data_IF_088887312443
#
_entry.id   IF_088887312443
#
_cell.length_a   1.000
_cell.length_b   1.000
_cell.length_c   1.000
_cell.angle_alpha   90.00
_cell.angle_beta   90.00
_cell.angle_gamma   90.00
#
_symmetry.space_group_name_H-M   'P 1'
#
loop_
_entity.id
_entity.type
_entity.pdbx_description
1 polymer ?
#
# COMPACT_ATOMS: atom_id res chain seq x y z
N UNK A 1 0.85 -5.36 1.01
CA UNK A 1 1.19 -4.11 0.06
C UNK A 1 0.98 -4.18 -1.28
N UNK A 2 1.63 -4.97 -2.05
CA UNK A 2 1.91 -5.16 -3.65
C UNK A 2 0.58 -4.83 -4.08
N UNK A 3 -0.53 -5.46 -3.42
CA UNK A 3 -2.42 -5.33 -4.21
C UNK A 3 -2.88 -4.17 -4.18
N UNK A 4 -2.47 -3.18 -2.84
CA UNK A 4 -2.96 -2.12 -2.42
C UNK A 4 -2.29 -1.00 -3.08
N UNK A 5 -0.75 -1.42 -3.85
CA UNK A 5 -0.15 -0.24 -4.43
C UNK A 5 -1.04 -0.47 -6.37
N UNK A 6 -1.10 -2.22 -7.04
CA UNK A 6 -1.45 -2.34 -8.42
C UNK A 6 -2.97 -1.87 -8.48
N UNK A 7 -3.76 -1.98 -7.55
CA UNK A 7 -5.13 -1.57 -7.34
C UNK A 7 -5.21 0.00 -7.28
N UNK A 8 -4.38 0.82 -6.57
CA UNK A 8 -4.08 2.24 -6.89
C UNK A 8 -3.17 2.16 -8.42
N UNK A 9 -2.50 1.52 -8.91
CA UNK A 9 -2.38 2.35 -10.07
C UNK A 9 -3.19 2.08 -11.27
N UNK A 10 -4.07 1.00 -11.08
CA UNK A 10 -5.14 0.97 -12.06
C UNK A 10 -6.59 1.60 -12.21
N UNK A 11 -6.27 2.25 -10.31
CA UNK A 11 -7.43 3.47 -10.39
C UNK A 11 -7.48 4.56 -11.21
N UNK A 12 -5.86 4.65 -11.01
CA UNK A 12 -5.51 6.22 -11.54
C UNK A 12 -5.42 6.11 -13.34
N UNK A 13 -4.71 5.18 -13.53
CA UNK A 13 -4.55 4.70 -15.15
C UNK A 13 -6.15 4.94 -15.76
N UNK A 14 -6.82 4.29 -15.22
CA UNK A 14 -8.44 3.80 -15.89
C UNK A 14 -9.63 3.87 -14.84
N UNK A 15 -9.39 5.00 -14.41
CA UNK A 15 -11.08 6.01 -13.42
C UNK A 15 -12.15 5.35 -14.11
N UNK A 16 -12.62 5.42 -15.32
CA UNK A 16 -13.95 4.91 -16.09
C UNK A 16 -14.10 3.34 -15.76
N UNK A 17 -13.10 2.65 -16.21
CA UNK A 17 -13.34 1.08 -16.21
C UNK A 17 -13.02 0.69 -14.43
N UNK A 18 -12.39 1.15 -13.75
CA UNK A 18 -11.99 0.83 -12.61
C UNK A 18 -13.58 0.88 -11.69
N UNK A 19 -14.05 1.88 -12.09
CA UNK A 19 -16.11 2.06 -11.30
C UNK A 19 -16.84 0.93 -12.18
N UNK A 20 -16.86 0.33 -13.02
CA UNK A 20 -17.30 -0.86 -13.53
C UNK A 20 -16.80 -1.87 -13.39
N UNK A 21 -16.07 -2.52 -13.29
CA UNK A 21 -15.40 -3.44 -13.04
C UNK A 21 -14.35 -3.58 -12.05
N UNK A 22 -14.32 -2.77 -11.25
CA UNK A 22 -13.29 -3.33 -9.90
C UNK A 22 -13.74 -3.84 -8.81
N UNK A 23 -14.94 -3.74 -8.70
CA UNK A 23 -15.83 -4.98 -7.61
C UNK A 23 -15.33 -6.28 -7.72
N UNK A 24 -15.56 -6.92 -8.89
CA UNK A 24 -15.26 -8.50 -9.32
C UNK A 24 -13.32 -8.91 -9.13
N UNK A 25 -12.50 -7.99 -9.61
CA UNK A 25 -10.80 -8.01 -9.83
C UNK A 25 -10.62 -8.01 -8.29
N UNK A 26 -10.75 -7.23 -7.21
CA UNK A 26 -10.29 -7.31 -5.83
C UNK A 26 -10.12 -8.57 -5.66
N UNK A 27 -11.28 -9.35 -5.56
CA UNK A 27 -11.25 -10.91 -4.46
C UNK A 27 -10.60 -11.43 -5.46
N UNK A 28 -10.52 -11.57 -6.82
CA UNK A 28 -9.29 -12.54 -7.69
C UNK A 28 -7.97 -12.30 -7.50
N UNK A 29 -8.01 -10.82 -7.45
CA UNK A 29 -6.38 -10.40 -7.27
C UNK A 29 -5.92 -10.73 -5.11
N UNK A 30 -6.43 -10.80 -4.60
CA UNK A 30 -6.90 -11.39 -3.27
C UNK A 30 -6.70 -13.06 -3.35
N UNK A 31 -7.30 -13.88 -3.85
CA UNK A 31 -7.43 -15.04 -3.76
C UNK A 31 -5.76 -16.17 -4.77
N UNK A 32 -5.44 -14.92 -6.03
CA UNK A 32 -3.90 -15.07 -6.78
C UNK A 32 -2.89 -15.11 -5.44
N UNK A 33 -3.07 -13.72 -4.63
CA UNK A 33 -2.20 -13.62 -3.74
C UNK A 33 -1.93 -14.10 -2.62
N UNK A 34 -3.03 -14.99 -1.94
CA UNK A 34 -3.12 -16.15 -1.13
C UNK A 34 -2.42 -16.96 -1.67
N UNK A 35 -2.68 -17.60 -2.54
CA UNK A 35 -2.75 -18.65 -3.47
C UNK A 35 -1.29 -19.04 -3.76
N UNK A 36 -0.54 -17.56 -4.01
CA UNK A 36 1.23 -17.44 -4.32
C UNK A 36 1.64 -17.73 -3.00
N UNK A 37 0.95 -16.98 -1.75
CA UNK A 37 1.55 -16.85 -0.25
C UNK A 37 1.39 -18.08 0.04
N UNK A 38 0.65 -19.03 0.14
CA UNK A 38 0.54 -20.82 0.43
C UNK A 38 1.60 -21.39 0.07
N UNK A 39 1.67 -21.26 -1.63
CA UNK A 39 2.67 -22.15 -2.58
C UNK A 39 4.40 -21.61 -1.83
N UNK A 40 4.43 -20.22 -1.75
CA UNK A 40 5.95 -19.94 -1.55
C UNK A 40 6.33 -19.63 0.13
N UNK A 41 5.12 -20.39 1.29
CA UNK A 41 5.87 -20.56 2.10
C UNK A 41 5.46 -22.23 2.20
N UNK A 42 5.34 -22.79 1.54
CA UNK A 42 5.66 -24.47 1.68
C UNK A 42 6.95 -24.99 2.33
N UNK A 43 8.00 -24.22 1.84
CA UNK A 43 9.67 -25.13 2.50
C UNK A 43 9.56 -24.62 4.16
N UNK A 44 9.06 -23.60 4.08
CA UNK A 44 9.01 -22.78 5.48
C UNK A 44 8.61 -24.26 6.83
N UNK A 45 7.13 -24.66 5.52
CA UNK A 45 6.38 -25.77 6.95
C UNK A 45 7.23 -27.25 7.39
N UNK A 46 8.37 -27.47 6.04
CA UNK A 46 9.55 -28.44 6.51
C UNK A 46 10.11 -28.22 7.09
N UNK A 47 10.67 -26.67 7.06
CA UNK A 47 12.05 -26.58 8.04
C UNK A 47 12.02 -26.13 9.02
N UNK A 48 10.86 -25.65 9.92
CA UNK A 48 10.51 -25.87 11.10
C UNK A 48 9.88 -27.13 12.32
N UNK A 49 10.54 -27.08 13.10
CA UNK A 49 10.58 -28.28 14.01
C UNK A 49 10.54 -28.10 15.34
N UNK A 50 9.31 -27.99 16.12
CA UNK A 50 9.90 -28.29 17.70
C UNK A 50 10.45 -28.91 18.39
N UNK A 51 12.05 -28.43 18.69
CA UNK A 51 12.48 -28.84 19.95
C UNK A 51 12.60 -28.30 21.21
N UNK A 52 12.80 -29.54 22.06
CA UNK A 52 13.02 -29.23 23.75
C UNK A 52 14.06 -29.14 24.09
N UNK A 53 15.15 -27.55 24.40
CA UNK A 53 16.08 -27.26 25.11
C UNK A 53 15.55 -27.47 26.40
N UNK A 54 16.52 -28.39 27.20
CA UNK A 54 16.81 -29.04 28.08
C UNK A 54 14.73 -28.84 29.00
N UNK A 55 14.15 -27.64 29.61
CA UNK A 55 13.10 -27.54 30.40
C UNK A 55 12.26 -26.62 29.16
N UNK A 56 12.79 -26.09 28.07
CA UNK A 56 11.95 -24.70 27.35
C UNK A 56 11.68 -25.70 25.98
N UNK A 57 10.27 -25.57 25.43
CA UNK A 57 10.08 -26.36 24.16
C UNK A 57 9.84 -24.79 23.47
N UNK A 58 10.78 -25.29 22.13
CA UNK A 58 11.37 -24.16 21.13
C UNK A 58 10.75 -24.16 19.71
N UNK A 59 10.33 -23.31 19.30
CA UNK A 59 10.17 -23.65 17.41
C UNK A 59 11.49 -23.48 16.66
N UNK A 60 12.44 -24.11 16.27
CA UNK A 60 13.58 -23.78 15.67
C UNK A 60 13.80 -24.13 14.37
N UNK A 61 14.70 -23.78 13.50
CA UNK A 61 15.03 -24.14 12.34
C UNK A 61 15.36 -25.64 12.40
N UNK A 62 15.66 -26.74 11.35
CA UNK A 62 16.06 -27.99 11.34
C UNK A 62 17.60 -28.04 11.48
N UNK A 63 18.52 -26.76 11.34
CA UNK A 63 20.03 -26.06 10.92
C UNK A 63 20.11 -25.77 12.58
N UNK A 64 19.19 -24.68 13.12
CA UNK A 64 19.42 -24.44 14.53
C UNK A 64 19.40 -25.65 15.43
N UNK A 65 18.60 -26.64 15.02
CA UNK A 65 18.86 -27.88 16.07
C UNK A 65 20.10 -28.43 15.60
N UNK A 66 20.21 -28.63 14.32
CA UNK A 66 21.54 -29.21 14.29
C UNK A 66 23.15 -28.65 14.69
N UNK A 67 23.00 -27.36 14.74
CA UNK A 67 24.29 -26.39 15.40
C UNK A 67 24.19 -26.58 16.79
N UNK A 68 23.19 -26.95 17.67
CA UNK A 68 22.84 -27.07 18.58
C UNK A 68 23.33 -28.69 18.85
N UNK A 69 22.88 -29.47 18.60
CA UNK A 69 23.96 -30.80 18.84
C UNK A 69 24.95 -31.09 18.48
N UNK A 70 25.52 -30.89 16.96
CA UNK A 70 26.88 -30.92 16.48
C UNK A 70 27.86 -30.09 16.65
N UNK A 71 27.68 -28.83 16.99
CA UNK A 71 28.08 -27.57 16.98
C UNK A 71 28.85 -26.99 15.51
N UNK A 72 28.97 -27.89 14.82
CA UNK A 72 29.23 -27.70 13.22
C UNK A 72 28.09 -28.13 12.20
N UNK A 73 27.99 -27.10 11.05
CA UNK A 73 27.30 -27.59 9.67
C UNK A 73 28.00 -28.38 9.11
N UNK A 74 27.34 -28.93 8.33
CA UNK A 74 28.08 -29.52 7.06
C UNK A 74 27.99 -28.91 5.95
N UNK A 75 28.67 -29.04 4.94
CA UNK A 75 28.79 -27.83 3.80
C UNK A 75 27.85 -28.21 2.98
N UNK A 76 26.82 -29.00 3.24
CA UNK A 76 25.59 -29.49 1.94
C UNK A 76 24.56 -28.32 2.97
N UNK A 77 24.54 -28.73 4.48
CA UNK A 77 23.88 -28.08 5.44
C UNK A 77 23.21 -26.29 5.42
N UNK A 78 24.88 -26.11 5.51
CA UNK A 78 25.23 -24.35 5.12
C UNK A 78 24.83 -24.13 4.04
N UNK A 79 24.89 -24.41 2.94
CA UNK A 79 24.25 -24.22 1.72
C UNK A 79 22.80 -24.30 1.87
N UNK A 80 22.23 -25.01 2.03
CA UNK A 80 20.59 -25.48 2.27
C UNK A 80 20.04 -24.20 3.01
N UNK A 81 20.67 -23.60 3.90
CA UNK A 81 20.78 -22.37 5.14
C UNK A 81 20.32 -21.30 4.88
N UNK A 82 22.01 -20.90 3.96
CA UNK A 82 21.77 -20.12 3.39
C UNK A 82 20.29 -19.97 1.99
N UNK A 83 20.49 -20.99 1.39
CA UNK A 83 19.62 -20.82 0.32
C UNK A 83 18.25 -20.47 -0.08
N UNK A 84 18.32 -20.99 1.68
CA UNK A 84 16.46 -20.87 2.20
C UNK A 84 16.15 -19.68 2.74
N UNK A 85 17.20 -18.83 3.38
CA UNK A 85 17.55 -17.59 3.81
C UNK A 85 17.16 -16.47 2.63
N UNK A 86 18.44 -16.63 1.37
CA UNK A 86 17.99 -15.85 0.25
C UNK A 86 16.77 -15.97 -0.25
N UNK A 87 16.12 -16.93 -0.26
CA UNK A 87 14.97 -17.16 -1.29
C UNK A 87 13.45 -16.57 -0.04
N UNK A 88 13.82 -16.65 0.72
CA UNK A 88 13.06 -16.17 1.46
C UNK A 88 13.15 -14.40 2.10
N UNK A 89 14.11 -13.50 1.93
CA UNK A 89 14.86 -12.53 1.86
C UNK A 89 13.80 -12.15 0.47
N UNK A 90 13.84 -13.17 -0.82
CA UNK A 90 13.57 -12.03 -1.90
C UNK A 90 12.31 -12.42 -1.88
N UNK A 91 11.79 -13.65 -1.54
CA UNK A 91 10.03 -13.80 -2.00
C UNK A 91 9.41 -12.69 -0.99
N UNK A 92 9.75 -12.18 0.11
CA UNK A 92 8.93 -11.28 1.20
C UNK A 92 9.56 -10.11 0.99
N UNK A 93 10.51 -9.91 0.85
CA UNK A 93 11.32 -8.33 0.59
C UNK A 93 11.68 -7.63 -0.79
N UNK A 94 12.41 -8.72 -1.37
CA UNK A 94 12.79 -7.76 -2.52
C UNK A 94 11.46 -8.02 -3.98
N UNK A 95 10.68 -9.04 -4.15
CA UNK A 95 10.08 -9.27 -5.28
C UNK A 95 9.10 -8.12 -4.78
N UNK A 96 8.69 -8.02 -3.77
CA UNK A 96 7.40 -6.65 -3.26
C UNK A 96 8.05 -5.85 -3.44
N UNK A 97 8.81 -5.49 -2.89
CA UNK A 97 9.77 -3.62 -3.47
C UNK A 97 9.91 -3.66 -4.39
N UNK A 98 10.47 -4.52 -5.58
CA UNK A 98 10.77 -4.40 -7.05
C UNK A 98 9.25 -3.74 -7.59
N UNK A 99 8.03 -4.64 -7.59
CA UNK A 99 6.36 -4.17 -8.00
C UNK A 99 6.14 -2.96 -7.32
N UNK A 100 6.44 -2.82 -6.06
CA UNK A 100 6.00 -1.27 -5.31
C UNK A 100 7.08 0.04 -5.94
N UNK A 101 7.89 -0.36 -6.47
CA UNK A 101 8.97 1.10 -7.19
C UNK A 101 8.29 0.56 -7.98
N UNK A 102 8.24 -0.22 -9.43
CA UNK A 102 7.62 -0.09 -9.92
C UNK A 102 6.06 1.22 -10.70
N UNK A 103 5.42 0.26 -9.73
CA UNK A 103 4.10 0.83 -9.74
C UNK A 103 3.89 2.69 -9.67
N UNK A 104 5.14 2.54 -8.63
CA UNK A 104 4.83 4.40 -7.72
C UNK A 104 5.98 4.75 -9.19
N UNK A 105 6.94 4.03 -10.20
CA UNK A 105 7.30 4.95 -10.60
C UNK A 105 6.38 5.47 -12.35
N UNK A 106 5.21 4.52 -12.33
CA UNK A 106 4.34 4.40 -13.65
C UNK A 106 3.32 5.81 -12.91
N UNK A 107 2.76 5.43 -11.58
CA UNK A 107 2.27 6.79 -11.27
C UNK A 107 2.69 8.10 -11.20
N UNK A 108 4.02 8.02 -10.40
CA UNK A 108 4.75 9.61 -10.92
C UNK A 108 5.00 9.81 -12.17
N UNK A 109 4.83 9.10 -13.02
CA UNK A 109 5.34 9.36 -14.39
C UNK A 109 3.38 9.65 -15.30
N UNK A 110 2.23 9.68 -14.60
CA UNK A 110 1.18 9.08 -15.03
C UNK A 110 0.90 10.70 -14.34
N UNK A 111 1.03 11.24 -13.15
CA UNK A 111 0.93 12.51 -12.64
C UNK A 111 1.64 13.46 -13.31
N UNK A 112 2.38 13.17 -13.62
CA UNK A 112 3.84 14.26 -14.07
C UNK A 112 3.30 14.53 -15.48
N UNK A 113 2.79 14.17 -16.26
CA UNK A 113 2.22 14.07 -17.53
C UNK A 113 0.65 14.77 -17.33
N UNK A 114 -0.40 14.65 -16.09
CA UNK A 114 -1.16 15.35 -16.49
C UNK A 114 -1.30 16.67 -15.93
N UNK A 115 -0.14 16.81 -15.24
CA UNK A 115 0.01 18.07 -14.86
C UNK A 115 0.62 18.70 -15.34
N UNK A 116 1.61 18.33 -16.64
CA UNK A 116 2.07 19.10 -17.54
C UNK A 116 0.66 19.90 -18.88
N UNK A 117 -0.03 18.43 -18.82
CA UNK A 117 -1.02 18.53 -20.17
C UNK A 117 -2.18 19.60 -19.79
N UNK A 118 -2.58 19.62 -18.40
CA UNK A 118 -3.46 20.68 -17.56
C UNK A 118 -2.77 22.14 -17.93
N UNK A 119 -1.27 22.06 -17.67
CA UNK A 119 -0.55 23.54 -17.73
C UNK A 119 -0.82 23.83 -19.20
N UNK A 120 -0.69 23.07 -20.09
CA UNK A 120 -0.89 22.94 -22.32
C UNK A 120 -2.45 23.72 -22.13
N UNK A 121 -3.24 23.33 -21.58
CA UNK A 121 -4.90 23.26 -22.10
C UNK A 121 -5.32 24.49 -21.44
N UNK A 122 -4.50 25.31 -19.78
CA UNK A 122 -5.04 26.40 -19.42
C UNK A 122 -4.59 27.65 -20.19
N UNK A 123 -3.24 27.12 -20.63
CA UNK A 123 -2.32 28.92 -21.89
C UNK A 123 -2.82 28.54 -22.67
N UNK A 124 -3.74 27.24 -23.65
CA UNK A 124 -4.01 27.40 -24.97
C UNK A 124 -5.56 28.40 -24.51
N UNK A 125 -6.42 28.21 -23.39
CA UNK A 125 -7.69 28.88 -22.86
C UNK A 125 -7.80 30.27 -22.57
N UNK A 126 -6.26 30.50 -22.17
CA UNK A 126 -6.21 31.61 -21.86
C UNK A 126 -5.81 32.73 -23.34
N UNK A 127 -5.20 32.10 -24.10
CA UNK A 127 -4.50 32.48 -25.17
C UNK A 127 -5.73 32.70 -26.26
N UNK A 128 -6.81 31.79 -26.05
CA UNK A 128 -7.81 31.95 -26.96
C UNK A 128 -8.48 32.92 -26.49
N UNK A 129 -9.15 33.13 -24.96
CA UNK A 129 -10.00 34.39 -24.32
C UNK A 129 -9.51 35.86 -24.72
N UNK A 130 -8.22 35.89 -24.96
CA UNK A 130 -7.47 37.01 -25.47
C UNK A 130 -7.19 37.56 -26.92
N UNK A 131 -7.41 36.45 -27.50
CA UNK A 131 -7.90 36.59 -29.47
C UNK A 131 -9.43 37.15 -29.36
N UNK A 132 -10.46 36.16 -28.39
CA UNK A 132 -11.72 36.98 -28.82
C UNK A 132 -12.17 38.50 -28.51
N UNK A 133 -11.28 39.12 -28.23
CA UNK A 133 -11.72 40.66 -27.15
C UNK A 133 -11.42 41.46 -28.39
N UNK A 134 -10.96 40.98 -29.73
CA UNK A 134 -10.30 41.91 -31.17
C UNK A 134 -11.46 41.75 -32.25
N UNK A 135 -12.91 41.99 -31.94
CA UNK A 135 -13.97 42.21 -33.30
C UNK A 135 -15.21 42.87 -32.76
N UNK A 136 -15.65 43.64 -32.49
CA UNK A 136 -16.65 44.64 -32.03
C UNK A 136 -17.89 43.98 -33.16
N UNK A 137 -18.77 44.11 -32.62
CA UNK A 137 -20.07 43.86 -33.32
C UNK A 137 -20.87 42.41 -32.86
N UNK A 138 -22.59 42.78 -32.38
CA UNK A 138 -23.43 42.33 -32.35
C UNK A 138 -22.94 40.58 -31.07
N UNK A 139 -23.20 41.13 -29.53
CA UNK A 139 -23.11 40.50 -28.88
C UNK A 139 -25.02 40.45 -28.17
N UNK A 140 -25.81 39.91 -28.57
CA UNK A 140 -26.76 39.35 -27.67
C UNK A 140 -27.33 38.02 -27.32
N UNK A 141 -27.12 37.32 -28.46
CA UNK A 141 -27.70 35.58 -28.37
C UNK A 141 -26.44 34.79 -28.12
N UNK A 142 -25.25 35.01 -28.60
CA UNK A 142 -24.29 34.24 -28.17
C UNK A 142 -23.79 34.16 -26.18
N UNK A 143 -24.38 35.05 -25.97
CA UNK A 143 -23.84 35.56 -24.32
C UNK A 143 -24.35 34.16 -23.14
N UNK A 144 -25.55 33.73 -23.87
CA UNK A 144 -26.21 32.23 -23.13
C UNK A 144 -25.34 30.89 -22.77
N UNK A 145 -24.68 30.52 -24.20
CA UNK A 145 -24.18 29.15 -24.16
C UNK A 145 -22.84 29.69 -24.05
N UNK A 146 -22.02 30.78 -24.09
CA UNK A 146 -20.85 31.28 -23.68
C UNK A 146 -20.76 30.82 -21.34
N UNK A 147 -22.29 31.71 -21.85
CA UNK A 147 -22.17 31.44 -19.76
C UNK A 147 -22.46 30.13 -19.01
N UNK A 148 -22.98 29.34 -19.62
CA UNK A 148 -23.41 27.90 -19.56
C UNK A 148 -21.98 27.14 -19.95
N UNK A 149 -20.88 27.46 -20.66
CA UNK A 149 -19.63 26.79 -21.05
C UNK A 149 -18.51 27.24 -19.99
N UNK A 150 -19.03 28.42 -19.40
CA UNK A 150 -18.05 28.66 -18.94
C UNK A 150 -18.05 28.47 -17.05
N UNK A 151 -19.38 28.24 -17.14
CA UNK A 151 -19.81 27.79 -15.58
C UNK A 151 -19.80 26.33 -15.81
N UNK A 152 -20.10 25.24 -17.18
CA UNK A 152 -19.86 23.77 -17.08
C UNK A 152 -17.77 23.29 -16.87
N UNK A 153 -17.03 24.52 -17.56
CA UNK A 153 -15.56 24.37 -17.25
C UNK A 153 -15.31 24.56 -15.85
N UNK A 154 -15.90 25.40 -15.48
CA UNK A 154 -15.60 26.28 -13.80
C UNK A 154 -16.30 24.95 -12.83
N UNK A 155 -17.16 23.89 -13.54
CA UNK A 155 -17.46 23.03 -12.43
C UNK A 155 -16.89 21.61 -12.71
N UNK A 156 -16.75 21.62 -13.83
CA UNK A 156 -15.66 20.55 -14.03
C UNK A 156 -14.05 20.47 -13.46
N UNK A 157 -13.72 21.63 -13.58
CA UNK A 157 -12.49 22.04 -13.03
C UNK A 157 -12.08 21.80 -11.50
N UNK A 158 -13.28 22.53 -10.93
CA UNK A 158 -14.03 22.37 -9.13
C UNK A 158 -13.75 20.92 -8.91
N UNK A 159 -14.24 19.72 -9.38
CA UNK A 159 -14.67 18.55 -9.44
C UNK A 159 -13.11 18.04 -9.69
N UNK A 160 -12.08 18.01 -10.48
CA UNK A 160 -11.02 18.01 -11.24
C UNK A 160 -10.33 18.06 -10.23
N UNK A 161 -9.87 18.93 -9.48
CA UNK A 161 -9.35 19.25 -8.07
C UNK A 161 -9.77 18.26 -6.82
N UNK A 162 -11.06 18.24 -6.85
CA UNK A 162 -11.43 17.51 -5.51
C UNK A 162 -10.98 15.99 -5.56
N UNK A 163 -10.84 15.37 -6.73
CA UNK A 163 -11.12 14.40 -7.25
C UNK A 163 -9.18 14.37 -7.23
N UNK A 164 -8.48 15.56 -7.31
CA UNK A 164 -7.12 15.21 -7.23
C UNK A 164 -6.86 15.60 -5.94
N UNK A 165 -7.02 16.11 -5.64
CA UNK A 165 -6.70 16.28 -3.86
C UNK A 165 -7.01 14.89 -2.69
N UNK A 166 -8.35 14.26 -3.10
CA UNK A 166 -8.42 12.60 -2.92
C UNK A 166 -7.80 11.74 -3.17
N UNK A 167 -7.03 11.64 -4.41
CA UNK A 167 -5.69 10.71 -5.09
C UNK A 167 -4.87 11.10 -4.41
N UNK A 168 -4.07 12.31 -4.20
CA UNK A 168 -2.87 12.87 -3.20
C UNK A 168 -2.88 12.75 -2.09
N UNK A 169 -4.66 12.73 -1.32
CA UNK A 169 -4.22 12.30 0.49
C UNK A 169 -4.62 10.10 0.39
N UNK A 170 -4.92 10.10 -0.88
CA UNK A 170 -4.81 8.23 -0.91
C UNK A 170 -3.53 8.05 -1.49
N UNK A 171 -2.52 8.49 -2.26
CA UNK A 171 -1.52 8.63 -2.30
C UNK A 171 0.06 8.73 -1.16
N UNK A 172 -0.50 9.55 -0.61
CA UNK A 172 0.03 9.66 1.02
C UNK A 172 0.34 8.42 1.87
N UNK A 173 -1.29 7.67 2.34
CA UNK A 173 -1.28 6.55 2.53
C UNK A 173 -0.34 5.40 1.95
N UNK A 174 -0.89 5.10 0.84
CA UNK A 174 -0.19 4.04 0.36
C UNK A 174 1.66 4.06 -0.01
N UNK A 175 2.05 5.51 0.06
CA UNK A 175 3.70 6.03 0.56
C UNK A 175 3.86 5.41 2.09
N UNK A 176 3.37 5.92 2.58
CA UNK A 176 3.55 5.77 4.39
C UNK A 176 3.83 4.20 4.50
N UNK A 177 2.68 3.32 3.66
CA UNK A 177 3.06 2.13 3.96
C UNK A 177 3.72 1.28 3.46
N UNK A 178 4.32 1.80 1.84
CA UNK A 178 5.67 1.37 1.60
C UNK A 178 7.12 1.46 2.01
N UNK A 179 7.13 3.06 2.96
CA UNK A 179 8.20 3.48 3.66
C UNK A 179 8.24 2.88 5.19
N UNK A 180 7.41 2.95 5.97
CA UNK A 180 7.03 1.58 7.22
C UNK A 180 7.34 0.29 6.60
N UNK A 181 7.26 0.05 5.58
CA UNK A 181 7.34 -1.61 5.19
C UNK A 181 9.01 -1.39 5.24
N UNK A 182 9.45 -0.87 4.32
CA UNK A 182 11.03 -0.43 3.84
C UNK A 182 11.68 -0.68 5.23
N UNK A 183 11.36 0.55 6.18
CA UNK A 183 12.21 0.86 7.55
C UNK A 183 11.93 -0.66 8.27
N UNK A 184 10.92 -1.20 8.34
CA UNK A 184 10.61 -2.66 8.95
C UNK A 184 10.93 -3.22 8.58
N UNK A 185 11.47 -4.17 7.90
CA UNK A 185 11.84 -4.68 6.90
C UNK A 185 12.90 -4.77 6.96
N UNK A 186 13.93 -3.67 6.53
CA UNK A 186 15.33 -3.46 5.97
C UNK A 186 16.70 -4.05 7.24
N UNK A 187 16.06 -3.64 8.17
CA UNK A 187 17.12 -4.29 9.22
C UNK A 187 16.96 -5.78 9.36
N UNK A 188 16.26 -6.75 9.72
CA UNK A 188 16.11 -8.02 9.21
C UNK A 188 16.70 -8.62 8.01
N UNK A 189 16.39 -7.98 7.01
CA UNK A 189 16.83 -8.28 5.45
C UNK A 189 18.63 -8.06 5.54
N UNK A 190 19.24 -7.12 6.34
CA UNK A 190 20.47 -6.63 6.13
C UNK A 190 20.88 -7.80 7.12
N UNK A 191 20.22 -8.26 8.45
CA UNK A 191 20.82 -9.28 9.85
C UNK A 191 20.88 -10.39 8.23
N UNK A 192 19.58 -11.06 7.61
CA UNK A 192 19.95 -12.12 6.91
C UNK A 192 20.67 -11.93 5.89
N UNK A 193 21.63 -10.95 5.27
CA UNK A 193 22.68 -10.69 4.02
C UNK A 193 23.64 -11.28 5.52
N UNK A 194 23.80 -10.79 6.50
CA UNK A 194 25.04 -10.25 7.09
C UNK A 194 25.39 -12.45 7.54
N UNK A 195 24.39 -12.82 7.73
CA UNK A 195 23.88 -14.15 8.65
C UNK A 195 24.61 -15.12 6.99
N UNK A 196 24.46 -15.18 6.03
CA UNK A 196 24.97 -15.13 4.74
C UNK A 196 26.14 -15.28 4.37
N UNK A 197 26.91 -13.98 4.57
CA UNK A 197 28.01 -13.57 3.81
C UNK A 197 28.96 -13.99 5.12
N UNK A 198 28.39 -13.77 6.60
CA UNK A 198 29.69 -14.16 7.59
C UNK A 198 29.15 -14.44 8.88
N UNK A 199 28.72 -16.01 8.24
CA UNK A 199 28.14 -16.88 9.50
C UNK A 199 28.77 -16.69 10.94
N UNK A 200 29.89 -16.87 10.75
CA UNK A 200 31.09 -16.98 12.18
C UNK A 200 30.43 -15.70 13.15
N UNK A 201 30.52 -14.43 12.32
CA UNK A 201 30.63 -13.43 12.80
C UNK A 201 29.05 -12.99 13.30
N UNK A 202 27.87 -13.68 12.74
CA UNK A 202 26.50 -13.46 13.07
C UNK A 202 26.26 -13.98 14.50
N UNK A 203 27.08 -15.45 14.70
CA UNK A 203 26.60 -16.28 15.63
C UNK A 203 27.15 -15.96 16.61
N UNK A 204 28.45 -14.82 16.79
CA UNK A 204 28.84 -14.30 18.01
C UNK A 204 27.84 -13.09 18.64
N UNK A 205 27.18 -12.41 17.66
CA UNK A 205 26.29 -11.18 17.68
C UNK A 205 24.78 -11.36 18.17
N UNK A 206 24.61 -12.74 18.30
CA UNK A 206 23.40 -13.18 18.10
C UNK A 206 22.36 -12.45 18.90
N UNK A 207 22.84 -11.97 20.59
CA UNK A 207 22.00 -11.91 21.27
C UNK A 207 22.05 -9.99 21.40
N UNK A 208 22.60 -9.23 20.80
CA UNK A 208 23.22 -7.76 20.59
C UNK A 208 21.90 -7.57 19.33
N UNK A 209 21.37 -8.73 18.29
CA UNK A 209 20.31 -8.39 17.11
C UNK A 209 19.41 -8.93 16.97
N UNK A 210 19.09 -9.17 18.29
CA UNK A 210 17.33 -9.86 18.42
C UNK A 210 16.59 -8.36 18.16
N UNK A 211 16.64 -7.16 18.76
CA UNK A 211 16.20 -6.13 18.80
C UNK A 211 15.73 -5.82 17.38
N UNK A 212 16.65 -5.72 16.29
CA UNK A 212 16.68 -5.06 15.01
C UNK A 212 15.96 -6.52 14.24
N UNK A 213 15.25 -7.68 15.09
CA UNK A 213 14.78 -9.38 14.31
C UNK A 213 13.23 -8.51 14.11
N UNK A 214 13.31 -8.07 16.14
CA UNK A 214 12.07 -7.57 16.59
C UNK A 214 11.17 -6.55 15.73
N UNK A 215 12.35 -5.71 14.89
CA UNK A 215 11.19 -4.46 14.02
C UNK A 215 10.80 -5.06 13.24
N UNK A 216 10.23 -6.17 12.89
CA UNK A 216 9.88 -6.88 11.65
C UNK A 216 7.93 -6.62 12.09
N UNK A 217 8.17 -7.28 13.38
CA UNK A 217 6.86 -7.32 14.24
C UNK A 217 5.64 -5.85 14.39
N UNK A 218 6.50 -5.20 14.23
CA UNK A 218 6.14 -3.78 14.61
C UNK A 218 5.29 -3.33 13.25
N UNK A 219 5.55 -3.94 11.72
CA UNK A 219 4.98 -3.63 10.89
C UNK A 219 3.35 -4.00 11.51
N UNK A 220 3.17 -4.94 11.90
CA UNK A 220 1.58 -5.19 11.69
C UNK A 220 1.01 -4.25 12.71
N UNK A 221 2.18 -3.49 13.51
CA UNK A 221 1.50 -2.70 14.84
C UNK A 221 0.99 -1.40 14.03
N UNK A 222 1.39 -1.31 13.08
CA UNK A 222 1.92 0.26 12.52
C UNK A 222 0.74 0.12 11.42
N UNK A 223 0.13 -0.70 10.98
CA UNK A 223 -0.91 -0.65 10.10
C UNK A 223 -2.11 0.11 10.17
N UNK A 224 -2.61 -0.45 11.68
CA UNK A 224 -3.71 0.39 12.21
C UNK A 224 -3.31 1.59 12.15
N UNK A 225 -2.91 2.49 12.65
CA UNK A 225 -2.45 3.89 12.58
C UNK A 225 -2.38 4.20 11.70
N UNK A 226 -1.62 3.68 10.38
CA UNK A 226 -1.73 3.96 9.09
C UNK A 226 -3.18 4.36 8.33
N UNK A 227 -3.77 3.16 8.54
CA UNK A 227 -5.28 3.40 8.16
C UNK A 227 -6.16 4.15 8.96
N UNK A 228 -6.20 4.31 10.46
CA UNK A 228 -7.04 4.82 11.01
C UNK A 228 -6.79 6.25 11.16
N UNK A 229 -4.95 6.88 10.77
CA UNK A 229 -5.20 7.92 10.76
C UNK A 229 -6.38 8.49 9.38
N UNK A 230 -6.84 7.62 8.20
CA UNK A 230 -7.99 8.33 7.31
C UNK A 230 -9.03 7.47 7.35
N UNK A 231 -9.35 6.61 8.20
CA UNK A 231 -10.70 6.02 8.55
C UNK A 231 -11.38 6.28 9.71
N UNK A 232 -10.45 6.04 10.78
CA UNK A 232 -10.24 6.57 12.69
C UNK A 232 -10.82 7.94 12.62
N UNK A 233 -10.89 9.51 11.66
CA UNK A 233 -11.35 10.45 11.72
C UNK A 233 -13.02 10.24 11.18
N UNK A 234 -13.40 9.26 10.29
CA UNK A 234 -14.11 9.01 9.46
C UNK A 234 -15.26 7.55 10.25
N UNK A 235 -14.63 7.30 11.17
CA UNK A 235 -15.01 6.12 12.58
C UNK A 235 -15.45 7.05 13.31
N UNK A 236 -14.63 7.76 14.32
CA UNK A 236 -15.20 8.97 14.92
C UNK A 236 -16.06 9.61 14.46
N UNK A 237 -16.21 10.55 13.42
CA UNK A 237 -17.13 11.41 13.03
C UNK A 237 -18.56 10.59 12.74
N UNK A 238 -18.51 9.08 12.27
CA UNK A 238 -19.81 8.45 12.61
C UNK A 238 -20.53 7.98 13.89
N UNK A 239 -19.24 7.60 14.70
CA UNK A 239 -19.45 7.39 15.69
C UNK A 239 -20.17 8.51 16.75
N UNK A 240 -19.57 9.86 16.39
CA UNK A 240 -20.03 10.61 17.18
C UNK A 240 -21.71 11.23 16.83
N UNK A 241 -21.92 11.30 15.56
CA UNK A 241 -22.92 11.17 14.53
C UNK A 241 -23.98 10.40 14.89
N UNK A 242 -23.65 9.33 15.50
CA UNK A 242 -24.32 7.99 15.99
C UNK A 242 -24.52 8.09 17.38
N UNK A 243 -24.38 8.83 18.38
CA UNK A 243 -23.87 9.31 19.54
C UNK A 243 -24.75 10.57 19.70
N UNK A 244 -24.40 11.85 18.61
CA UNK A 244 -25.31 12.96 18.49
C UNK A 244 -26.92 12.67 18.14
N UNK A 245 -26.68 11.93 17.18
CA UNK A 245 -28.72 11.31 17.00
C UNK A 245 -29.29 11.74 18.42
N UNK A 246 -30.54 12.51 18.42
CA UNK A 246 -31.34 12.23 19.21
C UNK A 246 -32.23 10.90 19.02
N UNK A 247 -32.49 10.71 19.91
CA UNK A 247 -33.32 9.04 20.28
C UNK A 247 -34.81 9.66 20.13
N UNK A 248 -34.95 10.64 18.58
CA UNK A 248 -36.40 11.41 18.32
C UNK A 248 -37.27 9.76 17.72
N UNK A 249 -38.33 9.31 18.67
CA UNK A 249 -39.39 9.34 18.32
C UNK A 249 -39.61 8.14 16.98
N UNK A 250 -39.37 7.25 17.37
CA UNK A 250 -40.29 5.94 16.21
C UNK A 250 -40.66 4.74 16.98
N UNK A 251 -41.14 4.78 18.09
CA UNK A 251 -41.56 3.99 19.58
C UNK A 251 -43.48 4.66 19.39
N UNK A 252 -43.68 5.83 19.09
CA UNK A 252 -44.68 6.43 19.01
C UNK A 252 -46.08 5.95 17.81
N UNK A 253 -45.90 4.76 16.67
CA UNK A 253 -46.53 4.60 16.03
C UNK A 253 -47.11 3.32 16.11
N UNK A 254 -46.89 2.62 17.16
CA UNK A 254 -47.28 1.24 17.32
C UNK A 254 -48.27 0.95 18.98
N UNK A 255 -48.33 1.98 19.26
CA UNK A 255 -49.64 2.11 20.36
C UNK A 255 -50.77 3.28 19.92
N UNK A 256 -50.97 2.83 18.51
CA UNK A 256 -52.82 3.56 18.00
C UNK A 256 -53.07 3.01 17.09
N UNK A 257 -52.92 1.71 17.32
CA UNK A 257 -53.78 0.39 15.94
C UNK A 257 -53.85 -0.63 16.96
#
# INVERSE_FOLDING_TARGET
MVCIALYRLSALRYPLWVNAVGHSRVPRMLILAWALAVVTMLPQMLVWNEVQFSNITQCVTVWTEIINKREKLSESELRNMKLYSIQNATIIFYIPLMILVACYVLILKDIYKTLNTDTECSSAAYLSEMSSSKTGGKAALHKKDQESFVTLTTRTVRGQEKFRRAKVRSLRITLLLILTYAVTWLPYNLLSWWMVLHWDSYRENLDSNYILNSLVVLNSVINPFIYGRCQGIRFLFKCRERLAAPKTKKICKLLQN
#
